data_IF_503686992763
#
_entry.id   IF_503686992763
#
_cell.length_a   1.000
_cell.length_b   1.000
_cell.length_c   1.000
_cell.angle_alpha   90.00
_cell.angle_beta   90.00
_cell.angle_gamma   90.00
#
_symmetry.space_group_name_H-M   'P 1'
#
loop_
_entity.id
_entity.type
_entity.pdbx_description
1 polymer ?
#
# COMPACT_ATOMS: atom_id res chain seq x y z
N UNK A 1 9.05 14.98 14.41
CA UNK A 1 7.99 15.35 13.94
C UNK A 1 7.35 13.65 13.36
N UNK A 2 6.17 13.07 14.04
CA UNK A 2 5.79 11.98 13.92
C UNK A 2 4.24 12.18 12.88
N UNK A 3 4.00 11.16 11.98
CA UNK A 3 2.73 10.96 11.35
C UNK A 3 2.10 9.49 11.08
N UNK A 4 2.87 8.69 12.69
CA UNK A 4 2.57 7.59 12.78
C UNK A 4 3.15 6.55 13.52
N UNK A 5 2.74 5.63 13.61
CA UNK A 5 3.45 4.68 14.49
C UNK A 5 3.57 2.77 14.16
N UNK A 6 4.32 2.19 14.77
CA UNK A 6 4.46 1.01 14.42
C UNK A 6 3.33 -0.05 15.61
N UNK A 7 2.29 -0.68 15.08
CA UNK A 7 1.80 -1.90 15.87
C UNK A 7 2.76 -3.03 15.26
N UNK A 8 3.34 -3.57 16.39
CA UNK A 8 4.10 -4.38 16.02
C UNK A 8 3.14 -5.87 16.38
N UNK A 9 2.07 -5.69 17.43
CA UNK A 9 1.17 -6.93 17.73
C UNK A 9 0.45 -6.97 15.88
N UNK A 10 0.03 -6.16 15.42
CA UNK A 10 -1.12 -6.49 14.60
C UNK A 10 0.99 -6.26 13.13
N UNK A 11 1.26 -6.09 13.12
CA UNK A 11 2.52 -6.20 12.31
C UNK A 11 2.23 -4.95 11.02
N UNK A 12 1.80 -4.07 11.80
CA UNK A 12 1.11 -2.48 10.90
C UNK A 12 2.04 -1.55 11.10
N UNK A 13 2.49 -0.59 10.46
CA UNK A 13 2.68 0.58 10.48
C UNK A 13 1.46 1.65 10.28
N UNK A 14 0.63 2.37 11.06
CA UNK A 14 -0.91 3.15 11.17
C UNK A 14 -0.03 4.46 11.35
N UNK A 15 -1.04 4.93 10.40
CA UNK A 15 -1.18 6.57 9.94
C UNK A 15 -2.16 6.88 10.66
N UNK A 16 -1.72 7.97 11.70
CA UNK A 16 -2.31 8.58 12.64
C UNK A 16 -2.86 9.68 11.61
N UNK A 17 -1.85 10.74 10.72
CA UNK A 17 -2.12 11.78 10.32
C UNK A 17 -2.02 11.95 8.53
N UNK A 18 -3.45 12.60 7.89
CA UNK A 18 -3.22 12.09 6.84
C UNK A 18 -2.20 13.32 5.99
N UNK A 19 -1.96 14.31 6.54
CA UNK A 19 -1.07 15.59 5.68
C UNK A 19 0.45 14.95 6.25
N UNK A 20 0.67 13.90 5.77
CA UNK A 20 2.26 13.64 5.84
C UNK A 20 2.99 13.94 4.12
N UNK A 21 4.12 14.46 4.50
CA UNK A 21 4.78 15.26 3.78
C UNK A 21 4.88 14.92 2.37
N UNK A 22 4.81 13.23 1.98
CA UNK A 22 4.87 12.39 0.99
C UNK A 22 3.85 11.35 0.85
N UNK A 23 3.05 11.34 -0.23
CA UNK A 23 2.11 10.06 -0.50
C UNK A 23 3.12 8.92 0.44
N UNK A 24 2.68 7.90 1.31
CA UNK A 24 2.99 6.39 1.69
C UNK A 24 2.03 5.87 1.21
N UNK A 25 2.71 4.72 0.21
CA UNK A 25 2.33 3.38 -0.45
C UNK A 25 2.54 2.16 0.34
N UNK A 26 1.47 1.27 -0.07
CA UNK A 26 1.70 -0.38 0.14
C UNK A 26 1.26 -0.86 -1.10
N UNK A 27 1.45 -2.42 -1.54
CA UNK A 27 1.61 -2.93 -2.39
C UNK A 27 0.66 -4.40 -1.60
N UNK A 28 -0.36 -4.25 -2.37
CA UNK A 28 -1.36 -5.46 -1.71
C UNK A 28 -1.75 -6.35 -3.35
N UNK A 29 -1.74 -8.11 -2.83
CA UNK A 29 -2.18 -9.01 -3.62
C UNK A 29 -0.44 -9.47 -4.50
N UNK A 30 -0.34 -10.37 -4.40
CA UNK A 30 0.91 -11.48 -4.80
C UNK A 30 0.34 -12.26 -6.13
N UNK A 31 1.27 -12.84 -6.95
CA UNK A 31 0.92 -13.50 -7.93
C UNK A 31 0.44 -12.29 -9.54
N UNK A 32 -0.89 -13.26 -10.24
CA UNK A 32 -1.10 -12.23 -11.24
C UNK A 32 -1.75 -11.22 -10.99
N UNK A 33 -2.34 -10.87 -9.93
CA UNK A 33 -2.75 -9.79 -9.62
C UNK A 33 -2.15 -8.94 -8.58
N UNK A 34 -2.11 -7.83 -8.68
CA UNK A 34 -1.21 -6.79 -7.41
C UNK A 34 -1.60 -5.57 -7.64
N UNK A 35 -1.37 -4.69 -6.77
CA UNK A 35 -1.51 -3.26 -6.97
C UNK A 35 -1.02 -2.42 -6.15
N UNK A 36 -0.25 -0.82 -6.39
CA UNK A 36 0.03 -0.02 -5.30
C UNK A 36 -0.74 0.67 -4.58
N UNK A 37 -1.23 1.23 -3.46
CA UNK A 37 -2.06 1.88 -2.80
C UNK A 37 -1.90 2.99 -2.21
N UNK A 38 -2.09 4.21 -1.77
CA UNK A 38 -1.31 4.63 -0.88
C UNK A 38 -2.42 5.38 0.63
N UNK A 39 -2.30 5.69 1.13
CA UNK A 39 -3.03 6.31 2.58
C UNK A 39 -4.11 6.69 2.63
N UNK A 40 -4.23 7.29 1.23
CA UNK A 40 -5.75 7.97 0.80
C UNK A 40 -6.35 6.88 -0.35
N UNK A 41 -6.13 6.10 -0.20
CA UNK A 41 -7.12 4.99 -1.29
C UNK A 41 -6.71 5.45 -2.75
N UNK A 42 -5.95 6.24 -3.16
CA UNK A 42 -5.04 6.54 -4.04
C UNK A 42 -4.29 5.14 -4.97
N UNK A 43 -4.27 5.48 -6.00
CA UNK A 43 -3.52 4.09 -6.89
C UNK A 43 -3.80 3.28 -7.89
N UNK A 44 -2.97 2.35 -8.07
CA UNK A 44 -3.15 1.80 -9.66
C UNK A 44 -3.19 0.02 -9.22
N UNK A 45 -4.06 -0.70 -10.28
CA UNK A 45 -3.94 -2.47 -10.39
C UNK A 45 -3.02 -2.80 -11.24
N UNK A 46 -2.88 -3.68 -11.43
CA UNK A 46 -1.99 -4.76 -12.55
C UNK A 46 -2.44 -5.69 -12.51
N UNK A 47 -2.97 -6.45 -13.68
CA UNK A 47 -3.23 -7.97 -13.81
C UNK A 47 -1.95 -8.47 -15.08
N UNK A 48 -1.34 -9.58 -14.43
CA UNK A 48 -0.76 -10.45 -15.30
C UNK A 48 -1.45 -11.22 -16.46
N UNK A 49 -1.27 -11.00 -17.74
CA UNK A 49 -2.08 -11.76 -18.67
C UNK A 49 -1.20 -12.22 -19.21
N UNK A 50 -1.34 -13.86 -19.02
CA UNK A 50 -0.24 -14.75 -19.55
C UNK A 50 -0.96 -15.28 -20.50
N UNK A 51 -0.79 -14.68 -22.21
CA UNK A 51 -1.05 -15.09 -23.34
C UNK A 51 -0.62 -16.73 -23.06
N UNK A 52 -1.18 -17.96 -23.67
CA UNK A 52 -1.01 -19.26 -23.44
C UNK A 52 0.21 -19.08 -24.45
N UNK A 53 0.58 -20.74 -24.23
CA UNK A 53 1.61 -21.55 -25.15
C UNK A 53 1.14 -21.78 -25.76
#
# INVERSE_FOLDING_TARGET
>A
MQYGHFDNISREYVIDRVDLPVSWTNYIGVGDLYGVFNHTAGGMCHAEVRMGR
#
